data_IF_023320812548
#
_entry.id   IF_023320812548
#
_cell.length_a   1.000
_cell.length_b   1.000
_cell.length_c   1.000
_cell.angle_alpha   90.00
_cell.angle_beta   90.00
_cell.angle_gamma   90.00
#
_symmetry.space_group_name_H-M   'P 1'
#
loop_
_entity.id
_entity.type
_entity.pdbx_description
1 polymer ?
#
# COMPACT_ATOMS: atom_id res chain seq x y z
N UNK A 1 -0.82 -16.39 -22.75
CA UNK A 1 -0.69 -16.51 -22.01
C UNK A 1 -0.34 -15.74 -21.45
N UNK A 2 -0.33 -15.10 -21.12
CA UNK A 2 0.73 -14.91 -20.67
C UNK A 2 -0.04 -14.33 -19.82
N UNK A 3 0.25 -14.41 -19.22
CA UNK A 3 -0.63 -13.77 -18.53
C UNK A 3 -0.02 -12.59 -18.10
N UNK A 4 -0.24 -12.42 -17.53
CA UNK A 4 -0.39 -11.82 -16.66
C UNK A 4 0.76 -11.23 -15.70
N UNK A 5 2.04 -11.19 -16.33
CA UNK A 5 2.95 -10.72 -15.38
C UNK A 5 2.33 -9.00 -15.18
N UNK A 6 1.57 -8.26 -15.51
CA UNK A 6 0.76 -7.55 -15.43
C UNK A 6 0.93 -7.21 -14.02
N UNK A 7 0.79 -8.17 -13.03
CA UNK A 7 0.28 -7.60 -11.60
C UNK A 7 1.57 -8.11 -10.78
N UNK A 8 2.66 -8.25 -11.14
CA UNK A 8 4.00 -8.56 -10.94
C UNK A 8 4.23 -7.25 -11.51
N UNK A 9 4.64 -7.34 -12.54
CA UNK A 9 4.96 -5.91 -12.96
C UNK A 9 4.91 -4.43 -12.54
N UNK A 10 3.29 -4.26 -12.01
CA UNK A 10 2.36 -3.70 -11.28
C UNK A 10 3.27 -3.29 -10.17
N UNK A 11 3.86 -3.90 -9.22
CA UNK A 11 4.17 -4.36 -7.83
C UNK A 11 5.83 -3.84 -8.04
N UNK A 12 6.72 -4.12 -8.94
CA UNK A 12 7.43 -3.77 -9.37
C UNK A 12 7.60 -2.23 -9.34
N UNK A 13 6.86 -1.71 -10.21
CA UNK A 13 6.98 -0.66 -10.88
C UNK A 13 6.02 0.55 -9.60
N UNK A 14 5.72 0.11 -8.72
CA UNK A 14 4.87 1.20 -7.63
C UNK A 14 6.09 1.37 -6.52
N UNK A 15 7.09 1.87 -7.19
CA UNK A 15 7.64 2.86 -5.89
C UNK A 15 7.72 3.59 -5.06
N UNK A 16 6.25 3.43 -3.72
CA UNK A 16 6.00 4.22 -2.57
C UNK A 16 6.42 3.79 -1.43
N UNK A 17 5.90 5.37 -0.93
CA UNK A 17 6.48 5.14 0.67
C UNK A 17 5.19 5.12 1.19
N UNK A 18 5.50 4.57 2.56
CA UNK A 18 4.27 3.98 3.31
C UNK A 18 4.88 4.36 5.20
N UNK A 19 3.92 5.44 5.51
CA UNK A 19 4.47 5.08 6.65
C UNK A 19 2.62 5.45 7.45
N UNK A 20 3.23 4.08 8.61
CA UNK A 20 1.98 3.27 9.22
C UNK A 20 1.81 3.83 10.46
N UNK A 21 0.80 4.50 11.02
CA UNK A 21 1.06 4.34 12.47
C UNK A 21 -0.38 4.27 13.36
N UNK A 22 -0.37 3.25 14.40
CA UNK A 22 -0.99 2.13 14.80
C UNK A 22 -1.64 3.35 15.77
N UNK A 23 -2.91 3.49 15.56
CA UNK A 23 -4.08 4.66 15.98
C UNK A 23 -4.22 4.78 17.58
N UNK A 24 -3.83 3.72 18.47
CA UNK A 24 -3.84 2.97 19.59
C UNK A 24 -2.83 3.36 20.38
N UNK A 25 -1.75 3.58 19.94
CA UNK A 25 -0.17 3.35 20.53
C UNK A 25 0.53 4.91 20.34
N UNK A 26 0.59 5.36 18.57
CA UNK A 26 0.72 6.37 18.01
C UNK A 26 2.41 5.70 17.34
N UNK A 27 2.58 4.80 17.47
CA UNK A 27 4.05 4.49 17.12
C UNK A 27 3.77 4.36 15.70
N UNK A 28 5.21 4.99 15.07
CA UNK A 28 4.84 4.80 13.08
C UNK A 28 5.88 4.28 12.88
N UNK A 29 5.04 3.50 11.69
CA UNK A 29 6.24 2.64 10.95
C UNK A 29 6.69 2.98 9.72
N UNK A 30 7.95 3.52 9.43
CA UNK A 30 7.78 3.73 7.24
C UNK A 30 8.90 2.60 6.76
N UNK A 31 8.28 2.11 5.62
CA UNK A 31 8.51 1.20 4.86
C UNK A 31 8.47 2.10 3.24
N UNK A 32 8.93 1.14 2.66
CA UNK A 32 8.65 1.03 0.84
C UNK A 32 7.65 0.15 1.07
N UNK A 33 6.76 0.00 -0.12
CA UNK A 33 5.05 -0.81 0.02
C UNK A 33 6.25 -1.69 -1.06
N UNK A 34 5.35 -3.22 -0.67
CA UNK A 34 6.20 -4.51 -1.78
C UNK A 34 4.81 -4.51 -2.69
N UNK A 35 3.56 -4.28 -2.22
CA UNK A 35 2.54 -3.99 -3.46
C UNK A 35 1.49 -3.05 -3.21
N UNK A 36 0.87 -2.57 -3.48
CA UNK A 36 -0.38 -1.43 -3.43
C UNK A 36 -1.02 -1.62 -4.74
N UNK A 37 -2.49 -1.68 -4.16
CA UNK A 37 -3.96 -1.84 -5.25
C UNK A 37 -4.72 -1.00 -4.26
N UNK A 38 -5.94 -1.15 -5.00
CA UNK A 38 -6.91 0.06 -4.55
C UNK A 38 -7.47 -0.64 -3.14
N UNK A 39 -7.54 -1.99 -2.55
CA UNK A 39 -7.95 -2.64 -1.47
C UNK A 39 -7.16 -2.56 -0.20
N UNK A 40 -5.76 -2.35 -0.62
CA UNK A 40 -4.52 -2.37 0.56
C UNK A 40 -3.49 -2.27 0.33
N UNK A 41 -2.56 -2.64 0.97
CA UNK A 41 -1.10 -2.56 0.44
C UNK A 41 -0.23 -3.68 1.25
N UNK A 42 1.14 -4.16 1.43
CA UNK A 42 1.77 -4.91 1.55
C UNK A 42 3.45 -4.12 1.71
N UNK A 43 4.01 -4.55 2.95
CA UNK A 43 5.20 -4.08 3.55
C UNK A 43 6.07 -4.98 4.33
N UNK A 44 7.70 -4.93 3.73
CA UNK A 44 8.25 -6.04 4.75
C UNK A 44 9.11 -5.11 5.51
N UNK A 45 8.55 -5.31 7.16
CA UNK A 45 9.00 -4.57 8.34
C UNK A 45 9.85 -5.61 9.01
N UNK A 46 10.82 -5.60 9.98
CA UNK A 46 11.11 -5.94 10.81
C UNK A 46 10.11 -6.08 12.29
N UNK A 47 9.29 -5.25 12.35
CA UNK A 47 8.96 -5.10 13.61
C UNK A 47 7.16 -4.75 13.10
N UNK A 48 6.42 -5.82 12.43
CA UNK A 48 4.90 -5.41 12.00
C UNK A 48 3.94 -5.41 13.36
N UNK A 49 3.49 -4.61 13.35
CA UNK A 49 1.92 -4.58 14.02
C UNK A 49 0.81 -6.07 13.58
N UNK A 50 0.57 -6.77 14.98
CA UNK A 50 -0.21 -7.78 14.76
C UNK A 50 -1.36 -7.24 14.15
N UNK A 51 -2.53 -8.57 13.45
CA UNK A 51 -3.66 -8.78 13.04
C UNK A 51 -4.18 -8.03 13.75
N UNK A 52 -5.06 -7.08 13.11
CA UNK A 52 -6.34 -6.17 13.94
C UNK A 52 -6.18 -5.28 14.62
N UNK A 53 -4.64 -4.74 13.96
CA UNK A 53 -4.38 -3.09 14.58
C UNK A 53 -5.04 -2.34 13.36
N UNK A 54 -5.49 -1.29 14.06
CA UNK A 54 -6.10 -0.35 13.66
C UNK A 54 -4.94 0.93 13.20
N UNK A 55 -4.77 1.12 11.86
CA UNK A 55 -3.90 1.98 11.60
C UNK A 55 -4.30 3.44 10.47
N UNK A 56 -3.26 4.32 10.23
CA UNK A 56 -3.63 5.46 9.51
C UNK A 56 -2.40 5.25 8.50
N UNK A 57 -2.55 5.34 7.43
CA UNK A 57 -1.34 5.21 6.34
C UNK A 57 -1.54 6.50 5.49
N UNK A 58 -0.38 6.87 5.52
CA UNK A 58 0.21 7.96 4.59
C UNK A 58 1.05 7.32 3.43
N UNK A 59 0.27 7.22 1.92
CA UNK A 59 1.30 6.74 1.05
C UNK A 59 2.05 7.44 -0.12
N UNK A 60 2.89 8.11 0.23
CA UNK A 60 3.64 8.58 -1.15
C UNK A 60 3.83 8.09 -2.17
N UNK A 61 3.85 8.39 -3.73
CA UNK A 61 4.40 8.23 -4.88
C UNK A 61 4.24 9.56 -5.71
N UNK A 62 5.92 10.08 -6.27
CA UNK A 62 6.24 10.80 -6.97
C UNK A 62 6.23 12.22 -5.62
N UNK A 63 5.47 13.09 -6.12
CA UNK A 63 5.17 13.95 -5.52
C UNK A 63 3.42 13.66 -5.10
N UNK A 64 3.27 12.99 -5.03
CA UNK A 64 1.46 12.82 -4.69
C UNK A 64 1.31 11.85 -3.18
N UNK A 65 0.76 12.05 -2.46
CA UNK A 65 0.66 11.40 -1.15
C UNK A 65 -1.10 11.35 -1.13
N UNK A 66 -1.66 9.93 -0.47
CA UNK A 66 -2.55 9.90 -0.40
C UNK A 66 -2.57 9.36 1.39
N UNK A 67 -4.10 9.51 2.30
CA UNK A 67 -4.18 9.29 3.26
C UNK A 67 -5.19 8.15 3.48
N UNK A 68 -5.37 7.38 3.74
CA UNK A 68 -6.31 6.46 4.29
C UNK A 68 -5.94 5.53 5.71
N UNK A 69 -7.15 5.08 6.23
CA UNK A 69 -7.64 4.46 7.51
C UNK A 69 -7.67 3.08 7.05
N UNK A 70 -6.75 1.89 7.87
CA UNK A 70 -6.80 0.78 7.75
C UNK A 70 -6.49 -0.10 8.49
N UNK A 71 -6.42 -1.49 8.41
CA UNK A 71 -6.59 -2.61 9.81
C UNK A 71 -5.93 -3.29 9.42
N UNK A 72 -4.66 -3.82 9.86
CA UNK A 72 -3.76 -4.69 9.70
C UNK A 72 -4.15 -6.76 9.57
N UNK A 73 -4.02 -6.81 8.22
CA UNK A 73 -4.63 -8.26 8.33
C UNK A 73 -3.78 -9.53 8.84
N UNK A 74 -2.30 -9.25 8.46
CA UNK A 74 -1.22 -10.56 9.29
C UNK A 74 -0.30 -9.10 9.60
N UNK A 75 0.22 -9.26 10.11
CA UNK A 75 2.13 -9.03 10.79
C UNK A 75 2.93 -10.05 11.27
N UNK A 76 3.30 -10.63 10.11
CA UNK A 76 4.30 -11.70 10.73
C UNK A 76 6.18 -11.24 10.53
N UNK A 77 6.68 -11.26 11.35
CA UNK A 77 8.24 -11.18 11.23
C UNK A 77 9.03 -11.77 10.48
N UNK A 78 8.69 -12.47 9.47
CA UNK A 78 9.23 -13.08 8.76
C UNK A 78 9.18 -12.70 7.11
N UNK A 79 8.17 -12.11 7.03
CA UNK A 79 7.09 -11.77 5.92
C UNK A 79 7.14 -10.24 5.94
N UNK A 80 5.98 -9.50 7.12
CA UNK A 80 5.88 -8.18 7.23
C UNK A 80 4.34 -8.23 7.77
N UNK A 81 3.38 -7.51 6.94
CA UNK A 81 2.80 -6.95 7.81
C UNK A 81 1.43 -6.24 6.04
N UNK A 82 0.28 -6.49 6.17
CA UNK A 82 -0.67 -6.44 5.02
C UNK A 82 -1.44 -5.62 5.74
N UNK A 83 -2.10 -4.98 4.72
CA UNK A 83 -3.42 -3.82 5.44
C UNK A 83 -3.96 -3.61 4.52
N UNK A 84 -5.60 -3.50 4.56
CA UNK A 84 -6.57 -3.48 3.98
C UNK A 84 -7.12 -1.71 4.53
N UNK A 85 -7.42 -1.15 3.26
CA UNK A 85 -7.84 0.22 3.73
C UNK A 85 -9.40 0.29 4.15
N UNK A 86 -9.73 0.39 5.03
CA UNK A 86 -11.03 0.54 5.30
C UNK A 86 -11.97 1.74 5.32
N UNK A 87 -11.24 3.02 4.84
CA UNK A 87 -12.04 4.23 4.69
C UNK A 87 -11.09 5.19 4.17
N UNK A 88 -11.18 5.68 3.12
CA UNK A 88 -10.43 6.28 2.02
C UNK A 88 -10.94 7.34 1.40
N UNK A 89 -10.69 8.96 1.46
CA UNK A 89 -11.46 9.95 0.98
C UNK A 89 -11.57 9.75 -0.49
N UNK A 90 -12.94 10.47 -1.32
CA UNK A 90 -13.03 9.98 -2.24
C UNK A 90 -11.73 10.54 -3.33
N UNK A 91 -11.50 12.47 -2.90
CA UNK A 91 -10.21 12.39 -4.00
C UNK A 91 -8.72 11.70 -3.35
N UNK A 92 -8.53 10.79 -2.35
CA UNK A 92 -7.34 10.04 -2.17
C UNK A 92 -7.76 9.01 -3.05
N UNK A 93 -8.95 8.46 -3.22
CA UNK A 93 -8.93 7.05 -3.86
C UNK A 93 -9.02 7.48 -4.95
N UNK A 94 -9.52 8.41 -5.88
CA UNK A 94 -9.14 8.63 -7.25
C UNK A 94 -7.58 8.86 -7.47
N UNK A 95 -7.07 9.24 -7.04
CA UNK A 95 -5.61 9.42 -6.86
C UNK A 95 -4.62 8.13 -6.90
N UNK A 96 -4.99 7.48 -5.90
CA UNK A 96 -4.87 6.54 -5.87
C UNK A 96 -4.84 5.20 -7.30
N UNK A 97 -6.48 5.56 -7.62
CA UNK A 97 -7.22 4.78 -9.05
C UNK A 97 -6.08 5.43 -10.20
N UNK A 98 -5.69 6.41 -10.00
CA UNK A 98 -4.83 7.28 -11.07
C UNK A 98 -3.49 6.38 -11.57
N UNK A 99 -2.67 6.40 -10.21
CA UNK A 99 -1.86 5.36 -9.65
C UNK A 99 -1.98 4.39 -10.60
N UNK A 100 -2.74 3.42 -10.09
CA UNK A 100 -2.77 2.06 -10.40
C UNK A 100 -2.91 1.90 -12.30
N UNK A 101 -3.86 2.90 -12.63
CA UNK A 101 -4.09 3.32 -14.09
C UNK A 101 -3.14 3.37 -15.03
N UNK A 102 -2.11 4.58 -14.07
CA UNK A 102 -0.64 4.70 -15.40
C UNK A 102 -0.06 3.73 -15.18
N UNK A 103 0.28 3.09 -14.07
CA UNK A 103 1.09 1.93 -14.17
C UNK A 103 0.39 0.92 -15.14
N UNK A 104 -0.55 0.44 -14.97
CA UNK A 104 -1.11 -0.83 -16.08
C UNK A 104 -0.99 0.27 -17.82
N UNK A 105 -1.23 1.24 -17.50
CA UNK A 105 -1.35 1.48 -18.96
C UNK A 105 0.06 2.14 -19.88
N UNK A 106 1.40 2.01 -18.91
CA UNK A 106 2.55 2.25 -19.09
C UNK A 106 3.14 0.65 -18.93
N UNK A 107 2.94 -0.08 -18.31
CA UNK A 107 2.94 -1.52 -18.59
C UNK A 107 2.01 -1.87 -20.08
N UNK A 108 1.23 -1.84 -20.37
CA UNK A 108 0.84 -2.25 -21.35
C UNK A 108 1.41 -1.66 -23.00
N UNK A 109 1.89 -0.59 -22.39
CA UNK A 109 2.51 0.17 -23.44
C UNK A 109 4.16 -0.38 -23.61
N UNK A 110 4.76 -1.28 -23.28
CA UNK A 110 6.25 -2.25 -23.05
C UNK A 110 6.10 -3.28 -24.07
#
# INVERSE_FOLDING_TARGET
METLPTRRALRDLLDADAEVTDLESGIRIRERTKDLNLHGCGMSTPTPFPAGTRVILKVSYGREKITAFGKVIYGRLDIGMGIAFTTIEPEDQKLLEDWIAGLAMAESQS
#
